data_IF_004634872939
#
_entry.id   IF_004634872939
#
_cell.length_a   1.000
_cell.length_b   1.000
_cell.length_c   1.000
_cell.angle_alpha   90.00
_cell.angle_beta   90.00
_cell.angle_gamma   90.00
#
_symmetry.space_group_name_H-M   'P 1'
#
loop_
_entity.id
_entity.type
_entity.pdbx_description
1 polymer ?
#
# COMPACT_ATOMS: atom_id res chain seq x y z
N UNK A 1 8.68 -36.56 16.33
CA UNK A 1 7.36 -35.60 16.14
C UNK A 1 8.03 -34.61 16.66
N UNK A 2 9.07 -34.12 17.41
CA UNK A 2 9.55 -32.90 17.88
C UNK A 2 10.17 -32.03 16.77
N UNK A 3 10.59 -32.23 15.29
CA UNK A 3 11.34 -31.23 14.34
C UNK A 3 10.18 -30.18 13.82
N UNK A 4 8.37 -30.43 13.70
CA UNK A 4 7.28 -29.86 13.43
C UNK A 4 7.27 -28.70 13.94
N UNK A 5 7.71 -28.96 15.39
CA UNK A 5 7.06 -28.14 16.57
C UNK A 5 7.92 -26.65 16.29
N UNK A 6 9.44 -27.69 16.05
CA UNK A 6 10.06 -26.58 15.80
C UNK A 6 10.35 -25.37 14.29
N UNK A 7 9.37 -25.79 13.20
CA UNK A 7 9.25 -24.73 12.57
C UNK A 7 8.58 -24.29 12.39
N UNK A 8 7.45 -24.67 12.93
CA UNK A 8 5.97 -23.48 13.74
C UNK A 8 6.82 -22.30 14.42
N UNK A 9 7.16 -22.71 15.70
CA UNK A 9 8.08 -21.47 16.23
C UNK A 9 8.97 -20.36 15.59
N UNK A 10 9.81 -20.95 14.81
CA UNK A 10 9.70 -20.40 13.09
C UNK A 10 9.04 -19.21 13.02
N UNK A 11 7.86 -19.52 12.13
CA UNK A 11 7.13 -19.11 11.62
C UNK A 11 5.93 -17.66 12.09
N UNK A 12 5.86 -18.00 13.44
CA UNK A 12 5.63 -17.59 14.61
C UNK A 12 6.11 -16.08 14.89
N UNK A 13 7.51 -15.87 14.85
CA UNK A 13 7.95 -15.18 15.61
C UNK A 13 9.13 -14.32 14.27
N UNK A 14 9.31 -15.03 13.13
CA UNK A 14 9.75 -14.48 11.74
C UNK A 14 8.77 -13.14 11.41
N UNK A 15 7.98 -13.54 10.96
CA UNK A 15 6.80 -12.84 10.53
C UNK A 15 6.04 -11.38 11.57
N UNK A 16 6.85 -10.60 11.89
CA UNK A 16 6.25 -9.31 12.17
C UNK A 16 5.64 -9.12 10.71
N UNK A 17 4.76 -9.05 10.73
CA UNK A 17 3.97 -7.79 9.51
C UNK A 17 4.53 -6.77 9.56
N UNK A 18 5.46 -6.37 8.59
CA UNK A 18 5.70 -5.36 8.66
C UNK A 18 4.71 -4.29 8.34
N UNK A 19 4.03 -3.87 9.28
CA UNK A 19 3.24 -3.11 9.58
C UNK A 19 3.34 -1.68 8.25
N UNK A 20 3.30 -2.06 7.35
CA UNK A 20 4.39 -1.20 6.07
C UNK A 20 2.77 -0.38 5.96
N UNK A 21 3.62 1.04 5.22
CA UNK A 21 2.72 2.35 4.87
C UNK A 21 1.90 1.82 3.89
N UNK A 22 2.18 0.86 3.15
CA UNK A 22 1.63 0.22 1.85
C UNK A 22 -0.10 -0.34 2.32
N UNK A 23 -0.29 -1.17 3.79
CA UNK A 23 -1.31 -1.69 4.21
C UNK A 23 -1.85 -0.40 4.56
N UNK A 24 -1.31 0.60 5.56
CA UNK A 24 -1.78 2.13 5.48
C UNK A 24 -2.38 2.68 4.20
N UNK A 25 -2.17 2.41 3.21
CA UNK A 25 -3.01 3.03 1.83
C UNK A 25 -4.24 2.23 1.70
N UNK A 26 -3.58 0.96 1.56
CA UNK A 26 -4.59 -0.06 1.00
C UNK A 26 -5.78 0.50 2.13
N UNK A 27 -5.90 0.81 3.69
CA UNK A 27 -6.70 1.14 4.90
C UNK A 27 -7.90 2.17 4.15
N UNK A 28 -6.51 3.52 4.02
CA UNK A 28 -7.01 4.59 3.59
C UNK A 28 -7.94 4.88 1.88
N UNK A 29 -7.48 4.00 1.44
CA UNK A 29 -8.13 3.70 -0.36
C UNK A 29 -9.60 3.13 -0.08
N UNK A 30 -9.38 2.00 0.89
CA UNK A 30 -10.76 1.70 1.77
C UNK A 30 -11.73 2.09 2.50
N UNK A 31 -10.96 3.28 2.85
CA UNK A 31 -11.86 4.09 3.66
C UNK A 31 -12.74 5.52 3.06
N UNK A 32 -11.94 5.95 1.76
CA UNK A 32 -12.29 6.61 1.24
C UNK A 32 -13.35 6.52 0.08
N UNK A 33 -13.02 4.78 -0.34
CA UNK A 33 -14.02 4.20 -1.96
C UNK A 33 -14.65 3.80 -1.01
N UNK A 34 -15.04 3.01 -0.05
CA UNK A 34 -16.06 1.97 0.47
C UNK A 34 -15.81 0.38 -0.50
N UNK A 35 -14.46 0.06 -1.12
CA UNK A 35 -14.25 -1.01 -1.83
C UNK A 35 -13.11 -1.72 -1.02
N UNK A 36 -12.90 -2.89 -1.31
CA UNK A 36 -11.79 -4.09 -0.81
C UNK A 36 -10.82 -3.33 -1.61
N UNK A 37 -9.89 -2.68 -1.50
CA UNK A 37 -8.45 -1.77 -2.07
C UNK A 37 -7.67 -2.69 -2.75
N UNK A 38 -7.40 -3.98 -1.82
CA UNK A 38 -6.28 -5.07 -3.14
C UNK A 38 -7.41 -5.18 -4.20
N UNK A 39 -8.36 -5.71 -3.72
CA UNK A 39 -8.77 -6.50 -5.05
C UNK A 39 -9.15 -5.58 -6.51
N UNK A 40 -9.99 -4.54 -5.59
CA UNK A 40 -10.36 -3.22 -6.65
C UNK A 40 -8.97 -2.71 -7.84
N UNK A 41 -7.79 -2.72 -6.90
CA UNK A 41 -7.01 -1.53 -6.98
C UNK A 41 -4.85 -1.84 -7.01
N UNK A 42 -5.30 -2.95 -6.19
CA UNK A 42 -3.53 -3.80 -6.36
C UNK A 42 -3.27 -4.08 -7.60
N UNK A 43 -4.19 -4.64 -8.57
CA UNK A 43 -3.69 -4.74 -10.08
C UNK A 43 -4.25 -4.28 -11.12
N UNK A 44 -4.71 -3.01 -10.81
CA UNK A 44 -5.60 -2.55 -11.46
C UNK A 44 -4.90 -1.45 -12.92
N UNK A 45 -5.29 -1.66 -13.95
CA UNK A 45 -4.82 -0.80 -15.04
C UNK A 45 -3.54 -1.25 -15.55
N UNK A 46 -2.59 -0.40 -15.75
CA UNK A 46 -1.35 -0.51 -15.96
C UNK A 46 -0.25 0.02 -15.00
N UNK A 47 -0.87 1.31 -14.18
CA UNK A 47 -0.11 1.54 -13.14
C UNK A 47 -0.31 0.93 -11.44
N UNK A 48 -1.58 0.88 -11.26
CA UNK A 48 -2.04 0.57 -10.10
C UNK A 48 -1.86 -0.46 -9.81
N UNK A 49 -0.51 -0.63 -8.69
CA UNK A 49 0.27 -1.86 -8.40
C UNK A 49 1.92 -2.25 -8.62
N UNK A 50 2.35 -2.68 -8.89
CA UNK A 50 3.61 -2.62 -8.75
C UNK A 50 4.18 -2.52 -10.45
N UNK A 51 4.76 -1.37 -10.15
CA UNK A 51 5.37 -0.45 -11.96
C UNK A 51 4.53 0.12 -12.31
N UNK A 52 4.88 0.72 -13.84
CA UNK A 52 3.74 0.91 -14.84
C UNK A 52 4.29 1.56 -15.82
N UNK A 53 3.79 1.37 -16.98
CA UNK A 53 4.29 1.55 -18.43
C UNK A 53 3.11 1.92 -19.35
N UNK A 54 3.04 2.57 -20.42
CA UNK A 54 2.33 2.53 -21.42
C UNK A 54 1.83 4.00 -21.20
N UNK A 55 -0.10 3.57 -21.87
CA UNK A 55 -1.11 4.62 -21.97
C UNK A 55 -2.31 4.25 -20.45
N UNK A 56 -2.50 4.69 -19.46
CA UNK A 56 -3.86 4.64 -18.78
C UNK A 56 -4.69 4.18 -19.09
N UNK A 57 -4.94 3.43 -18.71
CA UNK A 57 -6.35 2.84 -18.74
C UNK A 57 -7.63 3.92 -18.83
N UNK A 58 -7.66 4.31 -17.75
CA UNK A 58 -8.78 5.25 -17.19
C UNK A 58 -8.34 6.28 -16.33
N UNK A 59 -9.33 6.76 -15.69
CA UNK A 59 -8.74 8.09 -14.55
C UNK A 59 -8.15 7.56 -13.53
N UNK A 60 -9.07 6.14 -13.06
CA UNK A 60 -8.14 5.66 -11.93
C UNK A 60 -6.83 5.16 -12.18
N UNK A 61 -6.86 4.95 -13.39
CA UNK A 61 -5.32 4.66 -13.34
C UNK A 61 -4.13 5.28 -13.67
N UNK A 62 -5.07 6.31 -14.35
CA UNK A 62 -4.02 7.84 -14.07
C UNK A 62 -3.86 8.04 -12.44
N UNK A 63 -4.80 8.11 -11.73
CA UNK A 63 -4.27 8.42 -10.42
C UNK A 63 -2.99 7.70 -9.73
N UNK A 64 -3.24 6.40 -10.33
CA UNK A 64 -2.23 5.53 -9.74
C UNK A 64 -0.66 5.91 -10.49
N UNK A 65 -0.63 6.32 -12.12
CA UNK A 65 0.78 7.33 -12.72
C UNK A 65 1.09 8.35 -12.02
N UNK A 66 0.24 9.30 -11.46
CA UNK A 66 0.66 10.32 -10.69
C UNK A 66 1.41 9.95 -9.08
N UNK A 67 0.74 8.45 -8.47
CA UNK A 67 0.89 8.29 -7.32
C UNK A 67 2.47 7.65 -7.08
N UNK A 68 2.68 6.88 -8.38
CA UNK A 68 4.07 6.52 -8.12
C UNK A 68 4.81 7.83 -8.90
N UNK A 69 4.81 8.78 -9.46
CA UNK A 69 5.55 9.87 -9.53
C UNK A 69 5.73 10.59 -7.92
N UNK A 70 4.43 10.61 -7.37
CA UNK A 70 4.75 10.88 -5.99
C UNK A 70 5.55 10.20 -5.10
N UNK A 71 5.59 8.87 -5.12
CA UNK A 71 6.46 8.03 -4.65
C UNK A 71 7.87 8.14 -5.43
N UNK A 72 8.44 8.22 -6.27
CA UNK A 72 9.73 8.48 -7.13
C UNK A 72 10.34 9.58 -6.56
N UNK A 73 9.05 11.01 -6.41
CA UNK A 73 9.97 11.81 -5.82
C UNK A 73 10.20 11.70 -4.19
N UNK A 74 9.76 11.15 -3.71
CA UNK A 74 9.63 11.10 -2.05
C UNK A 74 11.07 10.11 -2.05
N UNK A 75 11.02 9.29 -2.87
CA UNK A 75 12.81 8.36 -2.62
C UNK A 75 13.41 8.96 -3.14
N UNK A 76 13.78 10.73 -4.17
CA UNK A 76 14.62 11.26 -4.35
C UNK A 76 14.99 11.69 -2.97
N UNK A 77 14.12 11.80 -2.07
CA UNK A 77 14.40 12.51 -0.35
C UNK A 77 15.01 11.62 0.44
N UNK A 78 15.16 10.46 -0.01
CA UNK A 78 15.32 9.35 0.58
C UNK A 78 13.97 8.66 1.33
N UNK A 79 13.01 9.23 1.36
CA UNK A 79 11.68 8.78 2.19
C UNK A 79 10.96 7.66 1.00
N UNK A 80 10.90 6.02 1.82
CA UNK A 80 10.96 5.25 1.34
C UNK A 80 9.17 5.22 1.68
N UNK A 81 8.18 5.82 1.26
CA UNK A 81 6.98 5.46 0.94
C UNK A 81 6.12 4.06 1.33
N UNK A 82 6.90 2.96 1.17
CA UNK A 82 6.24 1.75 0.76
C UNK A 82 6.73 0.88 1.76
N UNK A 83 6.95 1.48 2.57
CA UNK A 83 7.35 0.88 3.88
C UNK A 83 7.31 2.01 5.51
N UNK A 84 7.37 3.02 4.94
CA UNK A 84 7.37 3.71 6.42
C UNK A 84 6.00 4.41 6.82
N UNK A 85 5.90 4.07 7.83
CA UNK A 85 4.46 4.42 8.28
C UNK A 85 4.15 5.82 8.57
N UNK A 86 3.05 6.24 8.68
CA UNK A 86 2.23 7.78 8.66
C UNK A 86 1.28 7.45 9.37
N UNK A 87 1.00 8.91 9.70
CA UNK A 87 -0.56 9.41 11.02
C UNK A 87 -1.32 9.70 10.23
N UNK A 88 -2.66 9.37 10.25
CA UNK A 88 -3.75 10.32 9.40
C UNK A 88 -5.19 10.04 10.22
N UNK A 89 -5.76 11.04 10.03
CA UNK A 89 -6.94 10.67 10.58
C UNK A 89 -8.28 10.66 9.59
N UNK A 90 -9.49 10.59 10.16
CA UNK A 90 -11.00 10.64 9.68
C UNK A 90 -11.63 11.85 9.91
N UNK A 91 -12.05 12.71 9.15
CA UNK A 91 -13.24 13.78 10.21
C UNK A 91 -14.04 13.76 8.92
N UNK A 92 -14.80 14.23 9.13
CA UNK A 92 -16.38 14.42 8.41
C UNK A 92 -15.89 13.70 7.06
N UNK A 93 -16.05 12.58 7.32
CA UNK A 93 -15.30 11.31 5.50
C UNK A 93 -14.52 11.96 5.11
N UNK A 94 -13.62 12.96 5.53
CA UNK A 94 -12.24 13.37 5.08
C UNK A 94 -11.10 12.94 5.53
N UNK A 95 -10.40 12.28 4.84
CA UNK A 95 -8.82 11.78 5.32
C UNK A 95 -7.75 12.88 5.45
N UNK A 96 -7.43 13.31 7.04
CA UNK A 96 -6.51 14.38 7.23
C UNK A 96 -5.14 13.47 7.53
N UNK A 97 -4.08 14.06 6.68
CA UNK A 97 -2.63 13.78 7.34
C UNK A 97 -2.45 14.66 8.77
N UNK A 98 -1.99 14.24 9.56
CA UNK A 98 -0.99 14.36 10.94
C UNK A 98 -0.03 15.21 10.59
#
# INVERSE_FOLDING_TARGET
>A
MNSLLGLAVLFAWGLSPARGSLLQLYQMISEATGKNALLHYGFYGCYCGLGGKGQPKDATDRCCQLHDTCYQNLLNYHCNAKIQLYHYHRHHGRLSCS
#
